data_IF_455583243966
#
_entry.id   IF_455583243966
#
_cell.length_a   1.000
_cell.length_b   1.000
_cell.length_c   1.000
_cell.angle_alpha   90.00
_cell.angle_beta   90.00
_cell.angle_gamma   90.00
#
_symmetry.space_group_name_H-M   'P 1'
#
loop_
_entity.id
_entity.type
_entity.pdbx_description
1 polymer ?
#
# COMPACT_ATOMS: atom_id res chain seq x y z
N UNK A 1 23.32 -18.88 3.22
CA UNK A 1 22.89 -18.74 2.06
C UNK A 1 22.84 -16.49 2.73
N UNK A 2 23.74 -15.62 2.01
CA UNK A 2 23.77 -14.39 2.47
C UNK A 2 22.43 -13.71 1.85
N UNK A 3 21.73 -12.82 2.65
CA UNK A 3 20.57 -12.04 1.99
C UNK A 3 20.97 -10.62 2.53
N UNK A 4 21.12 -9.48 1.43
CA UNK A 4 20.33 -8.25 1.25
C UNK A 4 18.78 -8.00 0.91
N UNK A 5 18.43 -7.24 2.41
CA UNK A 5 17.47 -6.87 2.30
C UNK A 5 17.46 -5.39 1.96
N UNK A 6 16.14 -5.16 0.92
CA UNK A 6 16.13 -3.76 0.55
C UNK A 6 14.41 -3.22 0.79
N UNK A 7 14.37 -2.26 1.47
CA UNK A 7 12.88 -1.94 1.82
C UNK A 7 12.99 -0.34 2.47
N UNK A 8 11.89 -0.17 2.67
CA UNK A 8 11.39 1.32 3.51
C UNK A 8 10.26 1.50 4.54
N UNK A 9 9.04 1.24 4.10
CA UNK A 9 7.60 1.27 4.62
C UNK A 9 7.56 0.27 5.71
N UNK A 10 6.69 0.29 7.11
CA UNK A 10 6.37 -0.40 7.71
C UNK A 10 6.26 -1.91 7.35
N UNK A 11 5.29 -2.16 6.03
CA UNK A 11 5.33 -3.55 5.44
C UNK A 11 6.34 -4.11 4.83
N UNK A 12 7.59 -3.40 4.72
CA UNK A 12 8.67 -4.10 4.32
C UNK A 12 9.57 -4.02 5.55
N UNK A 13 9.55 -3.92 7.19
CA UNK A 13 10.28 -3.01 8.43
C UNK A 13 9.71 -5.17 8.97
N UNK A 14 8.18 -5.54 8.90
CA UNK A 14 7.62 -6.27 8.99
C UNK A 14 7.98 -7.50 8.63
N UNK A 15 8.20 -7.52 7.85
CA UNK A 15 8.84 -8.14 6.98
C UNK A 15 10.15 -8.97 7.25
N UNK A 16 10.84 -7.79 6.99
CA UNK A 16 12.42 -8.09 7.45
C UNK A 16 12.70 -8.69 9.01
N UNK A 17 11.96 -7.73 9.72
CA UNK A 17 12.06 -8.41 11.18
C UNK A 17 11.38 -9.99 11.71
N UNK A 18 10.79 -10.23 10.69
CA UNK A 18 10.01 -11.71 10.84
C UNK A 18 11.22 -12.79 10.23
N UNK A 19 11.81 -12.45 9.11
CA UNK A 19 12.80 -13.14 8.59
C UNK A 19 14.31 -13.30 9.39
N UNK A 20 14.56 -12.29 10.11
CA UNK A 20 15.75 -12.46 11.34
C UNK A 20 15.34 -13.41 12.41
N UNK A 21 14.29 -12.93 13.05
CA UNK A 21 13.66 -14.22 14.01
C UNK A 21 13.35 -15.92 13.50
N UNK A 22 13.68 -15.97 12.20
CA UNK A 22 13.39 -16.65 11.71
C UNK A 22 14.96 -17.31 11.04
N UNK A 23 16.15 -16.91 11.47
CA UNK A 23 17.35 -17.03 11.05
C UNK A 23 17.54 -16.98 9.61
N UNK A 24 17.05 -16.41 9.31
CA UNK A 24 17.23 -15.72 7.39
C UNK A 24 18.36 -14.81 7.77
N UNK A 25 19.78 -15.36 7.23
CA UNK A 25 20.83 -14.65 7.03
C UNK A 25 21.09 -13.13 6.87
N UNK A 26 20.65 -12.05 6.83
CA UNK A 26 20.33 -11.08 6.81
C UNK A 26 22.33 -10.08 7.21
N UNK A 27 22.38 -10.05 6.02
CA UNK A 27 24.00 -9.63 5.92
C UNK A 27 24.18 -8.02 6.00
N UNK A 28 22.93 -7.49 5.07
CA UNK A 28 22.82 -6.10 5.11
C UNK A 28 21.42 -5.57 4.85
N UNK A 29 21.58 -4.31 5.02
CA UNK A 29 20.35 -3.68 4.77
C UNK A 29 20.15 -2.97 3.96
N UNK A 30 19.88 -2.24 3.10
CA UNK A 30 19.52 -0.67 2.12
C UNK A 30 18.14 -0.27 2.29
N UNK A 31 17.96 1.05 2.79
CA UNK A 31 16.67 1.12 2.99
C UNK A 31 17.01 3.07 2.40
N UNK A 32 15.44 3.62 2.17
CA UNK A 32 15.66 5.54 1.68
C UNK A 32 16.40 6.23 3.22
N UNK A 33 16.86 7.00 2.70
CA UNK A 33 16.87 8.28 3.89
C UNK A 33 15.98 8.45 4.26
N UNK A 34 16.40 8.89 6.08
CA UNK A 34 14.88 9.60 6.78
C UNK A 34 14.71 10.85 6.29
N UNK A 35 13.48 10.91 6.41
CA UNK A 35 12.45 11.62 5.67
C UNK A 35 11.33 12.60 7.13
N UNK A 36 11.86 14.00 7.01
CA UNK A 36 10.48 14.71 7.77
C UNK A 36 9.33 13.87 8.02
N UNK A 37 8.54 13.23 9.04
CA UNK A 37 7.47 12.61 9.34
C UNK A 37 6.45 13.52 10.16
N UNK A 38 5.36 13.14 10.55
CA UNK A 38 4.55 13.57 11.25
C UNK A 38 3.85 15.05 11.63
N UNK A 39 3.13 15.61 12.55
CA UNK A 39 3.03 16.83 13.14
C UNK A 39 4.66 17.83 13.55
N UNK A 40 4.86 18.67 13.26
CA UNK A 40 6.45 19.17 13.79
C UNK A 40 7.81 18.20 12.76
N UNK A 41 7.12 17.95 11.63
CA UNK A 41 8.11 17.44 10.44
C UNK A 41 9.52 16.82 11.30
N UNK A 42 9.37 15.96 12.48
CA UNK A 42 10.80 15.43 12.57
C UNK A 42 11.37 14.54 11.48
N UNK A 43 12.54 14.37 11.44
CA UNK A 43 13.48 13.63 11.20
C UNK A 43 13.12 12.41 11.73
N UNK A 44 12.67 11.28 10.99
CA UNK A 44 12.14 9.85 11.80
C UNK A 44 12.79 8.78 10.55
N UNK A 45 13.66 8.02 11.62
CA UNK A 45 14.08 6.69 10.53
C UNK A 45 13.06 5.93 9.86
N UNK A 46 13.62 5.39 8.88
CA UNK A 46 12.56 4.38 7.89
C UNK A 46 11.78 3.18 8.67
N UNK A 47 10.62 2.78 9.30
CA UNK A 47 10.60 1.45 9.77
C UNK A 47 11.58 0.48 9.42
N UNK A 48 12.59 0.38 8.32
CA UNK A 48 13.16 -0.89 8.13
C UNK A 48 14.64 -0.27 8.94
N UNK A 49 14.86 0.35 8.68
CA UNK A 49 15.98 0.92 9.99
C UNK A 49 16.19 1.00 11.03
N UNK A 50 14.93 1.34 11.97
CA UNK A 50 14.74 0.55 13.09
C UNK A 50 15.12 -0.84 13.26
N UNK A 51 14.35 -1.56 12.34
CA UNK A 51 14.50 -3.39 12.89
C UNK A 51 16.23 -3.26 12.62
N UNK A 52 16.47 -2.77 11.65
CA UNK A 52 18.11 -3.26 11.24
C UNK A 52 18.75 -2.47 12.34
N UNK A 53 18.55 -1.83 12.86
CA UNK A 53 19.33 -0.95 14.24
C UNK A 53 19.09 -1.78 15.53
N UNK A 54 18.36 -2.05 15.35
CA UNK A 54 17.44 -3.32 16.95
C UNK A 54 18.35 -4.49 16.37
N UNK A 55 18.39 -5.39 15.29
CA UNK A 55 18.94 -6.25 15.26
C UNK A 55 20.60 -6.63 15.00
N UNK A 56 20.64 -5.57 14.78
CA UNK A 56 22.38 -4.64 14.79
C UNK A 56 23.03 -5.25 12.92
N UNK A 57 22.03 -4.94 12.30
CA UNK A 57 22.72 -5.64 11.09
C UNK A 57 23.05 -4.51 10.14
N UNK A 58 24.18 -3.82 9.29
CA UNK A 58 24.95 -3.54 8.93
C UNK A 58 23.88 -2.60 7.74
N UNK A 59 23.31 -1.07 8.04
CA UNK A 59 22.07 -0.88 7.18
C UNK A 59 23.29 0.78 6.79
N UNK A 60 22.70 1.04 5.54
CA UNK A 60 22.85 1.85 4.40
C UNK A 60 21.61 2.93 4.09
N UNK A 61 21.62 4.06 3.63
CA UNK A 61 20.56 4.70 3.20
C UNK A 61 21.14 5.63 2.30
N UNK A 62 21.44 5.15 0.72
CA UNK A 62 22.05 5.54 -0.33
C UNK A 62 20.47 6.61 -0.83
N UNK A 63 20.77 7.82 -1.24
CA UNK A 63 20.32 8.51 -2.47
C UNK A 63 19.51 7.90 -3.62
N UNK A 64 20.42 6.96 -3.94
CA UNK A 64 20.42 5.83 -5.06
C UNK A 64 21.19 4.44 -5.02
N UNK A 65 20.68 3.03 -4.85
CA UNK A 65 20.87 1.60 -4.75
C UNK A 65 21.92 1.47 -5.86
N UNK A 66 21.54 2.46 -7.19
CA UNK A 66 22.27 2.24 -8.19
C UNK A 66 23.77 3.19 -7.50
N UNK A 67 23.80 4.13 -7.27
CA UNK A 67 25.70 5.04 -6.68
C UNK A 67 26.35 4.07 -6.02
N UNK A 68 27.67 4.85 -6.47
CA UNK A 68 28.64 3.86 -5.94
C UNK A 68 28.78 3.48 -4.51
N UNK A 69 28.11 4.63 -3.40
CA UNK A 69 28.08 3.99 -2.01
C UNK A 69 27.53 2.71 -1.95
N UNK A 70 26.22 2.46 -2.29
CA UNK A 70 25.45 1.19 -2.64
C UNK A 70 26.28 -0.03 -3.02
N UNK A 71 26.52 0.29 -4.39
CA UNK A 71 27.68 -0.68 -5.15
C UNK A 71 28.99 -1.30 -4.18
N UNK A 72 29.32 -0.12 -3.90
CA UNK A 72 30.59 -0.62 -2.90
C UNK A 72 29.98 -1.71 -1.85
N UNK A 73 29.28 -1.25 -0.94
CA UNK A 73 28.70 -2.16 -0.21
C UNK A 73 28.09 -2.84 -0.48
N UNK A 74 27.19 -3.32 -1.52
CA UNK A 74 26.78 -5.11 -2.06
C UNK A 74 28.32 -5.72 -2.82
N UNK A 75 29.39 -5.38 -2.65
CA UNK A 75 30.07 -5.77 -3.55
C UNK A 75 31.09 -6.14 -2.40
N UNK A 76 31.04 -6.17 -1.20
CA UNK A 76 31.98 -6.11 0.05
C UNK A 76 31.40 -7.36 0.99
N UNK A 77 29.54 -7.10 0.88
CA UNK A 77 29.01 -8.30 1.85
C UNK A 77 28.53 -9.58 0.60
N UNK A 78 28.83 -9.30 -0.34
CA UNK A 78 28.49 -10.23 -1.67
C UNK A 78 27.12 -11.26 -1.12
N UNK A 79 26.51 -10.30 -1.35
CA UNK A 79 24.96 -11.30 -1.45
C UNK A 79 24.53 -12.41 -2.50
N UNK A 80 24.19 -13.30 -1.59
CA UNK A 80 23.19 -14.86 -2.63
C UNK A 80 22.26 -14.16 -3.42
N UNK A 81 21.63 -13.32 -2.71
CA UNK A 81 20.03 -12.76 -3.16
C UNK A 81 20.06 -11.56 -2.42
N UNK A 82 19.76 -11.07 -3.27
CA UNK A 82 18.76 -9.63 -2.67
C UNK A 82 17.35 -9.68 -2.38
N UNK A 83 16.78 -9.18 -1.92
CA UNK A 83 14.96 -9.36 -1.71
C UNK A 83 14.79 -8.28 -0.97
N UNK A 84 13.87 -7.26 -2.12
CA UNK A 84 13.16 -6.14 -2.49
C UNK A 84 11.68 -5.81 -1.89
N UNK A 85 11.48 -5.08 -0.87
CA UNK A 85 9.80 -5.32 -0.24
C UNK A 85 9.79 -3.76 -0.30
N UNK A 86 9.02 -3.16 -1.27
CA UNK A 86 8.65 -1.69 -1.44
C UNK A 86 9.67 -0.57 -1.15
N UNK A 87 10.34 -1.06 -1.85
CA UNK A 87 11.68 0.17 -1.78
C UNK A 87 11.56 1.67 -2.43
N UNK A 88 11.02 1.85 -3.62
CA UNK A 88 10.14 2.93 -4.30
C UNK A 88 11.67 3.03 -5.25
N UNK A 89 12.40 2.97 -5.33
CA UNK A 89 13.71 3.40 -6.30
C UNK A 89 13.84 1.93 -7.32
N UNK A 90 14.19 2.35 -8.73
CA UNK A 90 14.58 1.29 -9.69
C UNK A 90 15.95 0.67 -9.48
N UNK A 91 15.84 -0.52 -9.66
CA UNK A 91 17.36 -1.02 -8.94
C UNK A 91 18.11 -1.02 -11.39
N UNK A 92 18.87 -1.11 -11.13
CA UNK A 92 19.84 -0.62 -12.65
C UNK A 92 20.53 -1.99 -12.48
N UNK A 93 20.81 -2.72 -13.89
CA UNK A 93 21.61 -4.11 -14.33
C UNK A 93 22.83 -4.57 -13.40
N UNK A 94 23.74 -3.42 -12.86
CA UNK A 94 24.66 -3.78 -11.91
C UNK A 94 24.29 -4.13 -11.19
N UNK A 95 23.26 -3.71 -9.79
CA UNK A 95 22.68 -4.08 -8.96
C UNK A 95 22.07 -5.59 -9.38
N UNK A 96 21.23 -5.55 -10.47
CA UNK A 96 20.37 -6.64 -10.70
C UNK A 96 21.60 -8.30 -10.76
N UNK A 97 22.52 -8.04 -11.66
CA UNK A 97 23.23 -8.69 -12.04
C UNK A 97 24.04 -9.46 -10.52
N UNK A 98 24.54 -8.53 -9.77
CA UNK A 98 25.33 -8.68 -8.72
C UNK A 98 25.03 -9.81 -7.55
N UNK A 99 23.62 -10.60 -7.38
CA UNK A 99 23.43 -11.76 -6.46
C UNK A 99 23.51 -12.79 -7.61
N UNK A 100 24.57 -14.10 -6.76
CA UNK A 100 23.76 -15.17 -7.88
C UNK A 100 22.82 -16.15 -7.92
N UNK A 101 21.94 -15.65 -6.99
CA UNK A 101 20.87 -16.44 -7.42
C UNK A 101 19.46 -15.39 -7.85
N UNK A 102 19.93 -14.13 -7.91
CA UNK A 102 19.48 -13.08 -8.66
C UNK A 102 18.72 -11.61 -7.63
N UNK A 103 18.00 -11.00 -7.81
CA UNK A 103 17.37 -10.50 -7.37
C UNK A 103 15.57 -10.58 -7.29
N UNK A 104 14.92 -10.44 -6.42
CA UNK A 104 13.79 -11.02 -6.20
C UNK A 104 12.90 -10.02 -5.35
N UNK A 105 11.45 -9.35 -5.52
CA UNK A 105 10.26 -8.06 -5.33
C UNK A 105 9.30 -9.49 -4.78
N UNK A 106 9.20 -8.99 -3.60
CA UNK A 106 7.73 -9.26 -3.03
C UNK A 106 6.78 -7.84 -2.99
N UNK A 107 5.64 -8.36 -4.08
CA UNK A 107 4.97 -7.33 -4.67
C UNK A 107 3.22 -7.64 -4.33
N UNK A 108 3.04 -7.06 -3.46
CA UNK A 108 1.16 -7.03 -2.86
C UNK A 108 0.52 -7.09 -3.98
N UNK A 109 0.63 -7.54 -4.47
CA UNK A 109 -0.63 -8.57 -5.39
C UNK A 109 -0.46 -9.44 -6.48
N UNK A 110 -1.95 -9.66 -7.49
CA UNK A 110 -1.37 -10.84 -8.26
C UNK A 110 -0.95 -10.92 -9.51
N UNK A 111 0.51 -10.78 -9.69
CA UNK A 111 0.95 -10.69 -11.44
C UNK A 111 0.52 -11.34 -12.37
N UNK A 112 0.03 -10.96 -13.64
CA UNK A 112 0.99 -9.70 -13.82
C UNK A 112 -0.02 -8.67 -14.09
N UNK A 113 -1.07 -8.65 -13.01
CA UNK A 113 -1.88 -7.63 -12.42
C UNK A 113 -1.83 -6.70 -11.30
N UNK A 114 -2.06 -5.65 -11.96
CA UNK A 114 -1.58 -4.12 -10.34
C UNK A 114 0.19 -3.86 -10.35
N UNK A 115 0.83 -3.96 -11.53
CA UNK A 115 2.10 -3.43 -11.59
C UNK A 115 2.42 -2.45 -11.42
N UNK A 116 2.55 -2.08 -9.92
CA UNK A 116 3.68 -0.87 -10.14
C UNK A 116 3.76 -0.06 -8.10
N UNK A 117 2.97 1.19 -8.03
CA UNK A 117 3.41 1.35 -6.55
C UNK A 117 2.58 1.30 -5.63
N UNK A 118 1.05 1.06 -5.93
CA UNK A 118 -0.06 1.34 -5.51
C UNK A 118 -0.66 0.31 -5.28
N UNK A 119 -0.66 -1.26 -5.85
CA UNK A 119 -1.34 -2.16 -5.97
C UNK A 119 -2.27 -2.47 -4.79
N UNK A 120 -2.68 -2.69 -3.60
CA UNK A 120 -3.70 -2.71 -2.61
C UNK A 120 -4.40 -1.54 -2.32
N UNK A 121 -4.42 -0.46 -2.57
CA UNK A 121 -5.23 0.85 -2.86
C UNK A 121 -6.28 0.35 -4.25
N UNK A 122 -5.49 0.07 -5.25
CA UNK A 122 -5.84 0.20 -6.82
C UNK A 122 -7.07 -0.99 -6.53
N UNK A 123 -6.23 -2.18 -6.07
CA UNK A 123 -7.28 -3.95 -5.96
C UNK A 123 -8.99 -3.34 -5.19
N UNK A 124 -8.67 -2.46 -3.98
CA UNK A 124 -9.70 -1.95 -2.89
C UNK A 124 -10.75 -0.97 -3.89
N UNK A 125 -10.12 -0.39 -4.90
CA UNK A 125 -10.84 0.87 -5.01
C UNK A 125 -11.38 0.49 -6.35
N UNK A 126 -11.00 -0.50 -7.31
CA UNK A 126 -11.59 -1.38 -8.34
C UNK A 126 -12.70 -2.63 -8.09
N UNK A 127 -12.64 -2.82 -6.33
CA UNK A 127 -13.75 -3.87 -5.73
C UNK A 127 -13.16 -5.08 -6.13
N UNK A 128 -11.96 -5.24 -6.25
CA UNK A 128 -11.37 -6.27 -6.54
C UNK A 128 -12.02 -7.32 -5.38
N UNK A 129 -12.27 -9.12 -5.56
CA UNK A 129 -12.68 -9.84 -4.33
C UNK A 129 -11.76 -10.30 -3.86
N UNK A 130 -10.69 -10.63 -5.27
CA UNK A 130 -9.25 -11.36 -4.66
C UNK A 130 -7.83 -10.31 -4.76
N UNK A 131 -7.19 -10.54 -3.87
CA UNK A 131 -5.68 -10.09 -4.30
C UNK A 131 -4.56 -11.17 -3.46
N UNK A 132 -3.49 -10.96 -3.61
CA UNK A 132 -2.52 -11.65 -3.24
C UNK A 132 -1.35 -10.85 -3.12
N UNK A 133 0.07 -11.98 -2.92
CA UNK A 133 0.78 -11.71 -2.86
C UNK A 133 2.34 -12.23 -3.87
N UNK A 134 2.64 -11.34 -4.68
CA UNK A 134 3.68 -12.18 -5.47
C UNK A 134 4.94 -12.23 -5.28
N UNK A 135 5.84 -13.22 -5.45
CA UNK A 135 7.82 -13.13 -4.87
C UNK A 135 8.17 -13.15 -6.47
N UNK A 136 8.38 -12.90 -7.24
CA UNK A 136 9.14 -12.48 -8.65
C UNK A 136 10.71 -12.20 -8.67
N UNK A 137 11.09 -12.88 -9.77
CA UNK A 137 12.53 -12.21 -10.10
C UNK A 137 12.70 -11.01 -10.66
N UNK A 138 13.10 -9.96 -10.38
CA UNK A 138 13.44 -8.60 -10.54
C UNK A 138 14.13 -8.52 -11.93
N UNK A 139 13.68 -7.76 -13.25
CA UNK A 139 14.27 -7.47 -14.44
C UNK A 139 14.25 -5.91 -14.95
N UNK A 140 14.67 -5.62 -15.51
CA UNK A 140 14.60 -3.85 -16.16
C UNK A 140 13.33 -3.37 -16.04
N UNK A 141 11.97 -4.34 -16.67
CA UNK A 141 10.86 -3.71 -16.60
C UNK A 141 9.98 -3.95 -15.78
N UNK A 142 9.39 -2.62 -15.80
CA UNK A 142 8.81 -2.96 -13.63
C UNK A 142 7.66 -3.80 -13.34
N UNK A 143 7.95 -4.86 -12.75
CA UNK A 143 7.43 -6.11 -11.90
C UNK A 143 6.87 -6.87 -12.82
N UNK A 144 7.62 -6.90 -14.18
CA UNK A 144 7.42 -7.75 -15.37
C UNK A 144 8.01 -9.07 -15.32
N UNK A 145 9.21 -9.35 -14.15
CA UNK A 145 9.70 -10.66 -14.33
C UNK A 145 9.09 -11.69 -13.82
N UNK A 146 9.88 -13.25 -14.32
CA UNK A 146 9.00 -14.15 -13.83
C UNK A 146 8.94 -14.36 -11.90
N UNK A 147 7.64 -15.13 -12.23
CA UNK A 147 7.05 -15.68 -10.52
C UNK A 147 7.84 -16.50 -10.34
N UNK A 148 8.14 -16.67 -8.96
CA UNK A 148 8.61 -17.82 -8.39
C UNK A 148 7.52 -18.34 -7.16
N UNK A 149 6.38 -17.25 -6.31
CA UNK A 149 5.95 -17.96 -5.68
C UNK A 149 4.90 -17.09 -6.30
N UNK A 150 3.28 -17.19 -5.56
CA UNK A 150 2.30 -16.10 -5.78
C UNK A 150 1.08 -17.34 -4.83
N UNK A 151 0.57 -16.59 -3.77
CA UNK A 151 -0.82 -16.65 -3.44
C UNK A 151 -1.64 -15.98 -3.26
N UNK A 152 -2.94 -16.36 -3.53
CA UNK A 152 -4.03 -15.76 -3.50
C UNK A 152 -4.69 -15.58 -2.08
N UNK A 153 -5.17 -14.08 -1.83
CA UNK A 153 -6.30 -14.33 -0.40
C UNK A 153 -7.66 -13.40 -0.98
N UNK A 154 -8.92 -13.87 -0.24
CA UNK A 154 -10.24 -12.92 -0.42
C UNK A 154 -9.96 -11.87 0.32
N UNK A 155 -10.77 -11.11 -0.59
CA UNK A 155 -11.06 -9.78 0.12
C UNK A 155 -12.39 -9.37 0.64
N UNK A 156 -12.93 -9.32 1.70
CA UNK A 156 -13.65 -9.02 2.43
C UNK A 156 -14.27 -7.38 1.99
N UNK A 157 -15.83 -7.77 1.90
CA UNK A 157 -16.58 -6.41 1.01
C UNK A 157 -16.52 -5.37 2.11
N UNK A 158 -16.02 -5.74 3.85
CA UNK A 158 -15.83 -4.37 4.57
C UNK A 158 -14.34 -3.83 4.98
N UNK A 159 -13.46 -5.35 4.36
CA UNK A 159 -12.13 -4.79 4.37
C UNK A 159 -12.19 -3.13 4.52
N UNK A 160 -10.60 -2.61 4.55
CA UNK A 160 -10.31 -1.39 4.25
C UNK A 160 -8.73 -1.24 3.81
N UNK A 161 -8.23 -0.40 3.50
CA UNK A 161 -6.75 -0.48 3.14
C UNK A 161 -6.43 -1.05 4.38
N UNK A 162 -6.08 -0.82 5.72
CA UNK A 162 -4.84 -1.38 6.97
C UNK A 162 -5.62 -2.83 7.30
N UNK A 163 -6.84 -3.19 7.05
CA UNK A 163 -7.07 -4.42 6.76
C UNK A 163 -6.38 -5.75 6.20
N UNK A 164 -6.27 -5.15 5.01
CA UNK A 164 -5.80 -5.59 3.59
C UNK A 164 -3.91 -5.47 3.60
N UNK A 165 -3.62 -4.27 3.95
CA UNK A 165 -2.47 -4.22 4.23
C UNK A 165 -1.92 -5.72 5.15
N UNK A 166 -2.29 -5.58 6.95
CA UNK A 166 -2.30 -6.46 7.37
C UNK A 166 -1.78 -7.43 6.91
N UNK A 167 -3.26 -8.65 6.32
CA UNK A 167 -3.23 -9.33 6.00
C UNK A 167 -2.39 -9.73 5.17
N UNK A 168 -2.19 -9.11 3.72
CA UNK A 168 -0.80 -8.99 2.63
C UNK A 168 0.63 -9.17 3.74
N UNK A 169 0.68 -8.50 4.66
CA UNK A 169 1.89 -8.48 5.51
C UNK A 169 2.23 -9.98 5.99
N UNK A 170 0.71 -10.45 6.83
CA UNK A 170 0.92 -11.72 6.95
C UNK A 170 1.43 -12.90 6.29
N UNK A 171 0.38 -12.49 5.17
CA UNK A 171 0.99 -13.45 3.65
C UNK A 171 2.35 -13.57 3.45
N UNK A 172 3.06 -12.20 3.22
CA UNK A 172 4.40 -12.17 2.88
C UNK A 172 5.05 -12.83 3.73
N UNK A 173 5.18 -12.47 4.64
CA UNK A 173 5.86 -13.13 6.07
C UNK A 173 6.05 -15.05 5.65
N UNK A 174 4.90 -15.27 5.80
CA UNK A 174 4.74 -16.76 5.02
C UNK A 174 5.62 -17.29 4.21
N UNK A 175 4.94 -16.54 2.63
CA UNK A 175 6.04 -16.97 1.39
C UNK A 175 7.27 -16.81 1.61
N UNK A 176 8.13 -15.59 2.10
CA UNK A 176 9.15 -15.39 2.35
C UNK A 176 9.66 -16.29 2.71
N UNK A 177 9.25 -16.98 4.00
CA UNK A 177 10.28 -18.15 4.30
C UNK A 177 10.13 -19.68 3.38
N UNK A 178 8.56 -20.16 3.08
CA UNK A 178 8.79 -20.96 1.64
C UNK A 178 9.47 -20.60 0.70
N UNK A 179 9.86 -18.86 0.46
CA UNK A 179 10.60 -18.63 -0.70
C UNK A 179 11.87 -19.22 -0.75
N UNK A 180 12.63 -19.31 0.56
CA UNK A 180 14.21 -19.35 0.87
C UNK A 180 14.40 -20.58 0.97
N UNK A 181 13.84 -21.23 1.52
CA UNK A 181 13.43 -23.12 1.81
C UNK A 181 13.53 -23.61 0.44
N UNK A 182 12.85 -23.23 -0.52
CA UNK A 182 12.48 -23.76 -1.93
C UNK A 182 13.88 -23.35 -2.68
N UNK A 183 14.37 -22.11 -2.44
CA UNK A 183 15.73 -21.43 -3.15
C UNK A 183 16.94 -22.36 -2.74
N UNK A 184 16.82 -22.45 -1.09
CA UNK A 184 17.91 -23.32 -0.62
C UNK A 184 18.09 -24.75 -1.45
N UNK A 185 16.95 -25.03 -1.93
CA UNK A 185 16.92 -26.70 -1.95
C UNK A 185 16.99 -26.89 -3.56
N UNK A 186 17.05 -25.66 -4.13
CA UNK A 186 17.22 -25.40 -5.70
C UNK A 186 15.84 -25.93 -6.43
N UNK A 187 14.83 -25.63 -5.56
CA UNK A 187 13.08 -26.12 -6.35
C UNK A 187 12.38 -25.16 -6.18
N UNK A 188 13.35 -23.52 -6.74
CA UNK A 188 12.33 -22.95 -7.73
C UNK A 188 12.24 -22.52 -8.99
N UNK A 189 11.16 -23.19 -9.43
CA UNK A 189 10.63 -22.64 -10.69
C UNK A 189 10.34 -21.49 -10.89
N UNK A 190 10.55 -20.81 -11.75
CA UNK A 190 10.67 -19.64 -12.43
C UNK A 190 9.44 -19.01 -13.26
N UNK A 191 7.84 -19.06 -13.31
CA UNK A 191 6.85 -18.89 -14.51
C UNK A 191 6.91 -17.55 -15.12
N UNK A 192 7.26 -17.04 -16.41
CA UNK A 192 7.09 -16.26 -17.01
C UNK A 192 5.55 -15.56 -16.78
N UNK A 193 5.15 -14.51 -17.13
CA UNK A 193 4.15 -13.72 -16.90
C UNK A 193 3.08 -14.05 -18.47
N UNK A 194 2.06 -13.68 -18.33
CA UNK A 194 1.26 -13.76 -19.32
C UNK A 194 1.32 -12.00 -19.77
N UNK A 195 2.16 -11.47 -20.21
CA UNK A 195 2.04 -9.71 -20.49
C UNK A 195 0.68 -9.02 -20.63
N UNK A 196 -0.09 -9.66 -22.03
CA UNK A 196 -1.52 -9.30 -22.11
C UNK A 196 -2.07 -9.21 -21.10
N UNK A 197 -2.29 -9.88 -20.00
CA UNK A 197 -2.65 -9.56 -18.93
C UNK A 197 -3.05 -8.77 -17.79
N UNK A 198 -1.17 -7.86 -18.06
CA UNK A 198 -1.37 -6.98 -17.48
C UNK A 198 -1.83 -5.89 -16.69
N UNK A 199 -1.98 -5.09 -15.87
CA UNK A 199 -2.15 -3.88 -15.55
C UNK A 199 -2.05 -3.06 -14.85
N UNK A 200 -1.94 -1.79 -14.43
CA UNK A 200 -1.09 -1.01 -13.86
C UNK A 200 -1.77 -0.38 -12.33
N UNK A 201 -1.21 -0.80 -11.42
CA UNK A 201 -0.89 0.84 -10.20
C UNK A 201 -0.49 1.81 -9.97
N UNK A 202 -0.32 2.79 -10.64
CA UNK A 202 0.40 4.32 -10.64
C UNK A 202 0.65 4.33 -8.86
N UNK A 203 1.46 5.56 -8.89
CA UNK A 203 1.56 5.43 -7.66
C UNK A 203 0.27 7.06 -7.26
N UNK A 204 -0.15 6.76 -6.52
CA UNK A 204 -1.50 7.63 -5.72
C UNK A 204 -1.28 8.85 -5.90
N UNK A 205 -1.82 9.56 -6.43
CA UNK A 205 -1.48 11.72 -6.28
C UNK A 205 -2.64 12.32 -5.73
N UNK A 206 -2.76 13.21 -5.23
CA UNK A 206 -3.68 14.10 -4.48
C UNK A 206 -5.37 14.22 -5.82
N UNK A 207 -4.55 14.04 -6.01
CA UNK A 207 -6.46 14.03 -7.35
C UNK A 207 -7.01 12.86 -7.51
N UNK A 208 -6.16 11.10 -7.15
CA UNK A 208 -6.71 10.19 -7.27
C UNK A 208 -7.73 9.85 -5.83
N UNK A 209 -7.09 11.03 -4.91
CA UNK A 209 -8.17 10.44 -3.59
C UNK A 209 -9.65 11.53 -3.59
N UNK A 210 -10.27 12.17 -4.09
CA UNK A 210 -11.43 12.60 -4.80
C UNK A 210 -12.60 11.80 -4.70
N UNK A 211 -13.17 11.78 -4.02
CA UNK A 211 -14.74 10.89 -4.18
C UNK A 211 -15.59 11.60 -5.36
N UNK A 212 -16.42 10.58 -5.94
CA UNK A 212 -16.93 10.94 -6.65
C UNK A 212 -18.24 10.27 -6.75
N UNK A 213 -19.39 11.26 -5.70
CA UNK A 213 -20.84 10.29 -5.46
C UNK A 213 -21.68 10.30 -6.70
N UNK A 214 -21.34 10.80 -8.36
CA UNK A 214 -22.11 10.13 -9.38
C UNK A 214 -21.38 9.04 -9.86
N UNK A 215 -20.78 7.89 -8.69
CA UNK A 215 -20.79 7.03 -8.45
C UNK A 215 -22.22 5.85 -8.15
N UNK A 216 -22.25 4.95 -8.44
CA UNK A 216 -22.89 3.62 -7.39
C UNK A 216 -22.45 3.47 -5.70
N UNK A 217 -23.35 2.84 -5.16
CA UNK A 217 -22.59 3.20 -3.66
C UNK A 217 -21.77 2.01 -3.33
N UNK A 218 -21.27 1.03 -3.95
CA UNK A 218 -20.34 0.25 -3.94
C UNK A 218 -19.06 0.67 -4.82
N UNK A 219 -19.09 1.37 -5.86
CA UNK A 219 -17.91 2.08 -6.17
C UNK A 219 -17.35 3.09 -5.32
N UNK A 220 -18.29 4.00 -4.52
CA UNK A 220 -18.01 5.15 -3.84
C UNK A 220 -17.41 4.67 -2.36
N UNK A 221 -17.71 3.09 -1.64
CA UNK A 221 -17.66 2.82 -0.21
C UNK A 221 -16.32 2.15 -1.01
N UNK A 222 -15.73 1.37 -1.99
CA UNK A 222 -14.75 0.75 -2.83
C UNK A 222 -13.47 1.91 -2.67
N UNK A 223 -14.02 3.25 -3.07
CA UNK A 223 -12.70 4.25 -3.12
C UNK A 223 -12.45 5.04 -1.69
N UNK A 224 -13.56 5.30 -1.02
CA UNK A 224 -13.14 5.72 0.50
C UNK A 224 -12.49 4.67 1.29
N UNK A 225 -12.74 2.90 1.10
CA UNK A 225 -12.20 2.21 1.81
C UNK A 225 -10.75 1.86 1.20
N UNK A 226 -10.30 2.08 -0.01
CA UNK A 226 -9.18 1.81 -0.44
C UNK A 226 -7.93 3.15 0.30
N UNK A 227 -8.53 4.48 0.58
CA UNK A 227 -7.43 5.25 1.67
C UNK A 227 -7.92 5.74 2.39
N UNK A 228 -9.00 4.75 3.59
CA UNK A 228 -8.98 4.78 5.22
C UNK A 228 -7.55 4.75 5.72
N UNK A 229 -7.74 5.48 6.51
CA UNK A 229 -6.67 5.84 7.10
C UNK A 229 -5.46 6.64 7.10
N UNK A 230 -4.57 6.41 5.89
CA UNK A 230 -4.01 7.05 4.85
C UNK A 230 -3.95 6.69 3.86
N UNK A 231 -3.76 7.89 2.78
CA UNK A 231 -3.54 9.41 3.11
C UNK A 231 -5.09 9.89 3.40
N UNK A 232 -6.05 9.00 3.56
CA UNK A 232 -7.77 9.83 3.38
C UNK A 232 -8.22 9.73 2.05
N UNK A 233 -9.44 9.68 1.79
CA UNK A 233 -10.42 10.02 0.42
C UNK A 233 -11.08 11.14 0.78
N UNK A 234 -11.04 12.06 -0.18
CA UNK A 234 -11.62 13.04 0.11
C UNK A 234 -12.66 14.37 -0.94
N UNK A 235 -13.35 14.96 -0.09
CA UNK A 235 -14.09 16.05 -0.77
C UNK A 235 -14.09 17.18 -0.58
N UNK A 236 -15.12 18.27 -1.00
CA UNK A 236 -14.98 19.43 -0.83
C UNK A 236 -16.42 19.27 0.09
N UNK A 237 -16.32 20.05 1.36
CA UNK A 237 -17.48 20.87 2.02
C UNK A 237 -17.46 22.28 2.06
N UNK A 238 -18.33 22.56 0.69
CA UNK A 238 -18.37 24.41 0.13
C UNK A 238 -16.17 24.00 0.05
N UNK A 239 -15.73 25.43 0.77
CA UNK A 239 -14.41 25.55 0.61
C UNK A 239 -13.60 24.46 0.90
N UNK A 240 -13.75 23.88 2.08
CA UNK A 240 -12.94 23.15 2.79
C UNK A 240 -12.58 21.89 2.14
N UNK A 241 -11.41 21.75 2.04
CA UNK A 241 -11.44 19.95 1.75
C UNK A 241 -10.90 19.25 2.63
N UNK A 242 -12.30 18.41 2.93
CA UNK A 242 -12.58 17.43 4.17
C UNK A 242 -12.05 15.77 4.18
N UNK A 243 -11.66 14.97 4.98
CA UNK A 243 -11.52 13.55 4.87
C UNK A 243 -12.67 12.88 5.27
N UNK A 244 -12.78 11.36 4.12
CA UNK A 244 -13.59 10.97 4.40
C UNK A 244 -13.02 9.47 5.07
N UNK A 245 -13.45 8.58 6.14
CA UNK A 245 -13.26 6.98 6.56
C UNK A 245 -14.27 6.42 7.35
N UNK A 246 -14.06 5.12 7.48
CA UNK A 246 -15.19 4.27 8.17
C UNK A 246 -16.49 4.42 6.82
N UNK A 247 -16.48 3.37 5.99
CA UNK A 247 -17.88 3.36 5.17
C UNK A 247 -18.17 2.23 5.00
N UNK A 248 -19.67 2.02 4.74
CA UNK A 248 -20.39 1.04 3.89
C UNK A 248 -21.42 1.31 3.26
N UNK A 249 -21.66 0.16 2.08
CA UNK A 249 -22.74 0.66 1.14
C UNK A 249 -24.19 0.53 1.62
N UNK A 250 -25.22 1.01 0.90
CA UNK A 250 -26.45 0.31 1.43
C UNK A 250 -27.32 0.74 0.19
N UNK A 251 -27.71 -0.94 -0.69
CA UNK A 251 -28.99 -0.50 -1.36
C UNK A 251 -30.27 0.48 -0.99
N UNK A 252 -30.67 1.37 -1.64
CA UNK A 252 -31.62 2.43 -2.00
C UNK A 252 -31.74 2.97 -2.71
N UNK A 253 -33.22 3.21 -3.16
CA UNK A 253 -33.87 4.02 -3.92
C UNK A 253 -33.33 5.63 -4.22
N UNK A 254 -32.96 5.85 -5.30
CA UNK A 254 -32.65 7.56 -6.05
C UNK A 254 -32.57 8.66 -4.90
N UNK A 255 -31.57 9.02 -3.93
CA UNK A 255 -31.00 10.02 -3.38
C UNK A 255 -30.06 10.57 -4.12
N UNK A 256 -30.27 11.73 -3.65
CA UNK A 256 -29.15 13.11 -4.83
C UNK A 256 -27.54 12.73 -4.27
N UNK A 257 -27.09 12.52 -5.20
CA UNK A 257 -25.41 12.39 -4.96
C UNK A 257 -24.51 13.77 -4.17
N UNK A 258 -24.16 12.93 -3.45
CA UNK A 258 -23.32 13.71 -2.18
C UNK A 258 -23.94 14.70 -1.76
N UNK A 259 -25.06 14.22 -1.31
CA UNK A 259 -26.18 14.74 -0.29
C UNK A 259 -26.21 14.19 0.96
N UNK A 260 -26.10 15.44 2.15
CA UNK A 260 -25.93 14.31 3.85
C UNK A 260 -27.93 14.50 4.00
N UNK A 261 -28.73 13.13 4.32
CA UNK A 261 -29.89 13.04 4.13
C UNK A 261 -29.85 13.43 5.42
N UNK A 262 -29.31 12.33 6.74
CA UNK A 262 -29.60 12.29 7.95
C UNK A 262 -27.63 12.09 8.29
N UNK A 263 -28.25 12.75 9.36
CA UNK A 263 -26.80 12.01 10.72
C UNK A 263 -27.37 11.55 11.89
N UNK A 264 -26.76 10.47 12.34
CA UNK A 264 -27.06 10.27 13.65
C UNK A 264 -25.42 9.29 14.51
N UNK A 265 -25.50 8.71 15.39
CA UNK A 265 -24.25 8.12 16.25
C UNK A 265 -23.69 7.16 15.14
N UNK A 266 -24.21 6.25 14.42
CA UNK A 266 -23.15 5.43 13.87
C UNK A 266 -22.61 6.16 12.02
N UNK A 267 -23.12 7.54 12.05
CA UNK A 267 -22.56 8.35 10.97
C UNK A 267 -23.44 9.67 9.73
N UNK A 268 -22.78 9.49 8.87
CA UNK A 268 -23.77 10.40 7.75
C UNK A 268 -24.17 9.26 6.61
N UNK A 269 -25.24 9.66 5.98
CA UNK A 269 -26.33 8.94 4.78
C UNK A 269 -25.87 10.14 3.91
N UNK A 270 -25.37 9.38 3.10
CA UNK A 270 -24.88 10.82 1.87
C UNK A 270 -25.52 9.70 0.29
N UNK A 271 -25.98 10.27 -0.18
CA UNK A 271 -26.73 9.96 -1.62
C UNK A 271 -25.57 9.54 -2.50
N UNK A 272 -25.94 8.94 -3.45
CA UNK A 272 -24.78 8.30 -4.60
C UNK A 272 -26.01 8.16 -5.75
N UNK A 273 -24.88 7.75 -6.62
CA UNK A 273 -26.07 8.19 -8.16
C UNK A 273 -27.17 6.72 -8.42
N UNK A 274 -26.22 5.82 -7.11
CA UNK A 274 -27.31 4.45 -6.87
C UNK A 274 -27.18 3.87 -5.90
N UNK A 275 -28.22 3.75 -5.17
CA UNK A 275 -28.04 3.93 -3.08
C UNK A 275 -27.11 4.55 -2.77
N UNK A 276 -26.56 4.81 -1.32
CA UNK A 276 -26.40 5.68 -0.38
C UNK A 276 -25.17 4.80 0.03
N UNK A 277 -24.32 5.56 0.21
CA UNK A 277 -23.60 5.29 1.75
C UNK A 277 -22.89 5.85 3.23
N UNK A 278 -22.82 5.03 4.02
CA UNK A 278 -23.00 5.50 5.50
C UNK A 278 -21.34 5.60 5.48
N UNK A 279 -21.19 7.18 5.69
CA UNK A 279 -19.73 7.05 6.37
C UNK A 279 -19.75 7.65 7.75
N UNK A 280 -18.76 7.05 8.45
CA UNK A 280 -18.49 7.02 9.75
C UNK A 280 -18.13 8.23 10.27
N UNK A 281 -16.93 8.49 9.74
CA UNK A 281 -15.73 9.76 10.70
C UNK A 281 -15.49 10.97 9.33
N UNK A 282 -15.00 11.90 9.66
CA UNK A 282 -14.80 13.49 9.17
C UNK A 282 -13.42 13.64 9.26
N UNK A 283 -12.63 14.09 8.93
CA UNK A 283 -11.62 15.09 9.29
C UNK A 283 -11.55 16.22 8.35
N UNK A 284 -11.76 17.93 9.41
CA UNK A 284 -11.24 18.86 8.86
C UNK A 284 -9.87 19.43 8.41
N UNK A 285 -9.57 20.38 7.55
CA UNK A 285 -7.74 20.87 7.37
C UNK A 285 -7.48 21.05 8.99
N UNK A 286 -6.03 20.61 9.11
CA UNK A 286 -5.81 20.55 10.55
C UNK A 286 -6.30 20.13 11.67
N UNK A 287 -6.99 19.55 11.53
CA UNK A 287 -8.38 19.14 13.21
C UNK A 287 -7.71 17.38 12.93
N UNK A 288 -8.45 16.93 13.87
CA UNK A 288 -8.27 15.71 14.14
C UNK A 288 -9.45 14.91 13.83
N UNK A 289 -9.84 13.45 13.09
CA UNK A 289 -10.85 12.44 12.95
C UNK A 289 -11.87 12.67 13.94
N UNK A 290 -12.84 13.07 13.66
CA UNK A 290 -14.31 13.11 14.36
C UNK A 290 -15.16 11.96 13.91
N UNK A 291 -16.07 11.63 14.47
CA UNK A 291 -17.87 11.50 13.76
C UNK A 291 -18.31 12.26 13.16
N UNK A 292 -19.12 12.50 11.90
CA UNK A 292 -20.53 12.77 12.11
C UNK A 292 -21.23 13.50 12.62
N UNK A 293 -21.49 12.42 13.62
CA UNK A 293 -22.32 12.66 15.22
C UNK A 293 -21.74 14.15 15.84
N UNK A 294 -20.39 13.98 16.08
CA UNK A 294 -19.68 15.17 16.96
C UNK A 294 -19.43 16.86 16.07
N UNK A 295 -19.19 16.20 14.67
CA UNK A 295 -19.36 17.25 13.47
C UNK A 295 -20.64 18.19 13.94
N UNK A 296 -21.82 17.16 13.31
CA UNK A 296 -22.91 17.61 13.70
C UNK A 296 -23.43 18.79 15.37
N UNK A 297 -23.20 18.37 16.67
CA UNK A 297 -23.28 18.45 17.48
C UNK A 297 -22.02 19.50 17.34
N UNK A 298 -21.45 19.63 16.83
CA UNK A 298 -20.56 21.12 16.72
C UNK A 298 -20.84 21.83 15.86
N UNK A 299 -21.57 22.07 15.61
CA UNK A 299 -22.35 22.94 13.70
C UNK A 299 -21.37 23.01 13.38
N UNK A 300 -20.41 21.96 12.55
CA UNK A 300 -19.02 21.43 11.50
C UNK A 300 -19.88 21.38 10.67
N UNK A 301 -21.32 20.79 10.61
CA UNK A 301 -21.72 20.00 9.55
C UNK A 301 -23.16 19.82 10.06
N UNK A 302 -23.95 20.44 8.87
CA UNK A 302 -25.83 19.54 8.60
C UNK A 302 -26.50 18.73 8.39
N UNK A 303 -27.56 18.46 8.05
CA UNK A 303 -28.27 17.65 7.17
C UNK A 303 -28.72 18.89 6.15
N UNK A 304 -28.88 18.28 4.71
CA UNK A 304 -28.99 18.61 3.79
C UNK A 304 -27.72 19.63 2.93
N UNK A 305 -26.74 19.71 3.98
CA UNK A 305 -25.54 20.26 2.92
C UNK A 305 -24.73 19.23 2.54
N UNK A 306 -24.43 19.74 1.10
CA UNK A 306 -23.68 18.45 0.06
C UNK A 306 -22.21 18.63 -0.07
N UNK A 307 -22.26 17.48 0.02
CA UNK A 307 -20.40 17.11 -0.09
C UNK A 307 -20.14 16.39 -1.38
N UNK A 308 -18.68 17.41 -2.24
CA UNK A 308 -18.88 17.47 -3.63
C UNK A 308 -17.18 16.90 -4.22
N UNK A 309 -17.40 16.02 -5.04
CA UNK A 309 -15.99 15.74 -5.43
C UNK A 309 -15.09 17.41 -5.62
N UNK A 310 -13.80 16.33 -6.57
CA UNK A 310 -13.31 17.72 -7.45
C UNK A 310 -14.25 18.25 -8.56
N UNK A 311 -14.63 19.22 -8.57
CA UNK A 311 -15.42 20.41 -9.32
C UNK A 311 -14.67 20.45 -10.62
N UNK A 312 -14.42 19.95 -11.69
CA UNK A 312 -13.94 20.23 -13.05
C UNK A 312 -14.35 18.97 -13.89
N UNK A 313 -15.17 18.75 -14.55
CA UNK A 313 -15.19 18.56 -16.51
C UNK A 313 -13.59 19.01 -16.56
#
# INVERSE_FOLDING_TARGET
MKVVFVGTPEFAGEILEHMVRNGINIVGVVTQPDKPRGRGRKMLPTPVKIVAEEYKIPCIQPESINKKEALDFLQVVVPDVILVVSYGKILGKKVLSLPKYGCYNVHPSLLPKYRGASPIQRALENGEKKTGVTIYRMVKELDAGPIALQEEVDIDPFETFDHLERKLIELSKKMVLEFFEKLKKGKIELREQDHSQATYAPIIKKEDLFVDFSKDAETVKNKIRAYDSKPGARVFLGNDEVKLFGVISLDSSDDEPGLIHYIDREGAWIGTAKGKVKVRYIQFPGKKKITFWEAKNGRLIEEKMRLEGRYGS
#
